data_IF_668117048534
#
_entry.id   IF_668117048534
#
_cell.length_a   1.000
_cell.length_b   1.000
_cell.length_c   1.000
_cell.angle_alpha   90.00
_cell.angle_beta   90.00
_cell.angle_gamma   90.00
#
_symmetry.space_group_name_H-M   'P 1'
#
loop_
_entity.id
_entity.type
_entity.pdbx_description
1 polymer ?
#
# COMPACT_ATOMS: atom_id res chain seq x y z
N UNK A 1 -7.98 9.27 41.28
CA UNK A 1 -8.09 10.54 41.22
C UNK A 1 -9.42 10.81 40.74
N UNK A 2 -10.31 11.00 42.07
CA UNK A 2 -12.14 11.17 41.57
C UNK A 2 -12.26 12.96 42.76
N UNK A 3 -12.38 13.70 42.13
CA UNK A 3 -13.61 14.78 43.03
C UNK A 3 -15.07 14.54 42.81
N UNK A 4 -15.70 14.08 44.18
CA UNK A 4 -16.02 14.21 45.06
C UNK A 4 -17.35 15.47 45.30
N UNK A 5 -18.44 14.97 45.79
CA UNK A 5 -19.52 15.66 46.24
C UNK A 5 -19.21 17.33 46.69
N UNK A 6 -20.35 17.81 46.35
CA UNK A 6 -20.46 19.24 47.23
C UNK A 6 -21.44 19.21 47.55
N UNK A 7 -21.98 19.20 48.83
CA UNK A 7 -23.68 19.95 49.61
C UNK A 7 -23.31 21.13 49.33
N UNK A 8 -24.84 21.76 49.32
CA UNK A 8 -25.00 22.80 49.52
C UNK A 8 -26.61 22.91 50.63
N UNK A 9 -25.85 23.14 52.07
CA UNK A 9 -27.17 23.25 52.90
C UNK A 9 -28.08 25.13 52.66
N UNK A 10 -28.88 25.08 53.34
CA UNK A 10 -29.92 25.50 52.88
C UNK A 10 -29.91 26.98 54.07
N UNK A 11 -29.88 28.01 53.14
CA UNK A 11 -30.41 29.37 54.06
C UNK A 11 -32.18 29.90 53.73
N UNK A 12 -32.31 30.09 55.24
CA UNK A 12 -33.60 30.28 54.99
C UNK A 12 -33.60 31.91 54.95
N UNK A 13 -34.59 32.56 54.28
CA UNK A 13 -35.20 33.86 54.20
C UNK A 13 -36.67 33.75 54.28
N UNK A 14 -37.54 34.25 55.10
CA UNK A 14 -39.05 34.69 55.08
C UNK A 14 -39.22 36.32 54.54
N UNK A 15 -39.96 36.10 53.89
CA UNK A 15 -40.62 37.40 54.22
C UNK A 15 -42.26 37.23 54.19
N UNK A 16 -42.69 37.56 54.92
CA UNK A 16 -44.08 37.87 55.51
C UNK A 16 -44.59 39.22 54.26
N UNK A 17 -45.39 38.83 53.47
CA UNK A 17 -46.75 40.01 53.19
C UNK A 17 -47.81 39.04 52.50
N UNK A 18 -48.91 39.39 53.02
CA UNK A 18 -50.54 38.98 52.54
C UNK A 18 -50.21 40.23 51.14
N UNK A 19 -50.02 39.73 49.93
CA UNK A 19 -50.54 40.49 48.42
C UNK A 19 -51.57 39.69 47.93
N UNK A 20 -52.53 39.57 47.96
CA UNK A 20 -53.46 39.41 46.67
C UNK A 20 -53.25 38.05 46.48
N UNK A 21 -54.14 37.09 46.29
CA UNK A 21 -55.00 35.87 45.35
C UNK A 21 -55.50 36.81 44.02
N UNK A 22 -54.74 36.72 43.29
CA UNK A 22 -54.95 36.70 41.70
C UNK A 22 -55.50 35.67 41.18
N UNK A 23 -56.69 35.46 41.46
CA UNK A 23 -56.90 34.34 40.98
C UNK A 23 -56.58 34.25 39.84
N UNK A 24 -56.00 33.58 39.02
CA UNK A 24 -55.30 32.58 37.75
C UNK A 24 -56.21 31.63 37.93
N UNK A 25 -57.29 32.13 36.39
CA UNK A 25 -58.05 31.27 36.37
C UNK A 25 -57.27 30.61 35.08
N UNK A 26 -57.31 29.26 36.18
CA UNK A 26 -57.10 27.88 35.00
C UNK A 26 -57.89 28.09 33.91
N UNK A 27 -57.00 28.24 32.90
CA UNK A 27 -57.40 28.28 31.60
C UNK A 27 -57.26 27.07 31.08
N UNK A 28 -58.21 26.18 31.21
CA UNK A 28 -58.64 24.88 31.46
C UNK A 28 -58.66 24.86 29.15
N UNK A 29 -57.05 24.76 28.83
CA UNK A 29 -57.08 24.06 27.51
C UNK A 29 -58.05 22.75 27.46
N UNK A 30 -59.09 23.03 26.19
CA UNK A 30 -59.70 21.70 25.82
C UNK A 30 -58.78 20.60 25.46
N UNK A 31 -59.71 19.57 26.57
CA UNK A 31 -59.03 17.97 26.30
C UNK A 31 -58.31 18.13 24.85
N UNK A 32 -58.66 18.30 23.51
CA UNK A 32 -58.38 18.24 22.19
C UNK A 32 -57.30 19.10 21.78
N UNK A 33 -57.04 20.61 22.62
CA UNK A 33 -55.83 21.51 22.50
C UNK A 33 -54.62 20.88 22.82
N UNK A 34 -55.25 19.85 24.76
CA UNK A 34 -53.93 19.30 25.17
C UNK A 34 -53.40 18.35 24.90
N UNK A 35 -54.33 17.28 23.83
CA UNK A 35 -54.05 15.90 23.18
C UNK A 35 -52.87 16.60 22.06
N UNK A 36 -53.51 17.36 21.43
CA UNK A 36 -53.19 18.88 20.23
C UNK A 36 -51.52 18.52 20.46
N UNK A 37 -51.25 19.36 21.80
CA UNK A 37 -50.13 19.66 21.91
C UNK A 37 -49.01 18.84 22.40
N UNK A 38 -49.62 17.52 22.71
CA UNK A 38 -48.95 16.37 23.42
C UNK A 38 -48.54 15.38 22.17
N UNK A 39 -49.33 15.09 21.04
CA UNK A 39 -48.76 14.60 19.60
C UNK A 39 -47.87 15.71 18.74
N UNK A 40 -47.70 17.02 19.14
CA UNK A 40 -47.04 17.87 18.65
C UNK A 40 -45.40 17.65 18.94
N UNK A 41 -45.81 17.56 20.40
CA UNK A 41 -44.26 17.20 21.39
C UNK A 41 -44.03 15.96 20.61
N UNK A 42 -44.86 15.34 21.05
CA UNK A 42 -44.22 13.67 20.10
C UNK A 42 -43.36 13.65 19.03
N UNK A 43 -44.60 14.26 18.06
CA UNK A 43 -44.13 14.31 16.50
C UNK A 43 -43.00 14.71 16.71
N UNK A 44 -42.59 16.11 17.19
CA UNK A 44 -41.09 16.68 17.43
C UNK A 44 -40.00 15.92 18.14
N UNK A 45 -40.11 15.40 19.06
CA UNK A 45 -39.28 14.01 19.91
C UNK A 45 -38.75 13.03 18.49
N UNK A 46 -40.22 12.38 17.86
CA UNK A 46 -39.50 11.77 16.91
C UNK A 46 -38.91 12.44 15.38
N UNK A 47 -39.42 13.52 15.00
CA UNK A 47 -38.33 14.26 13.99
C UNK A 47 -36.97 14.27 14.64
N UNK A 48 -36.60 14.65 16.05
CA UNK A 48 -35.39 14.72 16.52
C UNK A 48 -34.74 14.06 16.85
N UNK A 49 -35.32 12.31 17.00
CA UNK A 49 -34.92 11.04 17.09
C UNK A 49 -34.36 10.53 15.55
N UNK A 50 -35.30 10.98 14.74
CA UNK A 50 -34.96 9.98 13.44
C UNK A 50 -33.70 11.26 12.62
N UNK A 51 -33.99 12.63 13.03
CA UNK A 51 -32.52 13.45 12.41
C UNK A 51 -31.15 12.80 13.03
N UNK A 52 -31.18 12.51 14.50
CA UNK A 52 -30.22 12.43 15.35
C UNK A 52 -29.92 10.44 14.17
N UNK A 53 -30.94 9.82 14.41
CA UNK A 53 -30.37 8.22 13.59
C UNK A 53 -29.97 8.90 12.06
N UNK A 54 -30.38 9.97 11.52
CA UNK A 54 -30.20 9.67 9.96
C UNK A 54 -28.54 10.49 9.91
N UNK A 55 -28.25 11.44 10.92
CA UNK A 55 -26.76 12.03 11.31
C UNK A 55 -25.80 10.59 11.90
N UNK A 56 -26.28 9.71 12.84
CA UNK A 56 -25.33 8.53 12.96
C UNK A 56 -25.11 7.64 11.78
N UNK A 57 -26.30 8.04 10.87
CA UNK A 57 -25.96 6.86 9.43
C UNK A 57 -25.36 7.44 8.50
N UNK A 58 -25.77 9.03 8.35
CA UNK A 58 -24.63 10.04 7.22
C UNK A 58 -23.07 9.74 8.04
N UNK A 59 -22.67 9.59 9.07
CA UNK A 59 -21.35 9.88 9.50
C UNK A 59 -21.08 8.00 9.67
N UNK A 60 -21.88 6.94 9.81
CA UNK A 60 -21.22 5.79 9.39
C UNK A 60 -21.32 5.94 7.69
N UNK A 61 -21.66 6.62 6.82
CA UNK A 61 -21.96 6.40 5.37
C UNK A 61 -20.65 7.43 4.93
N UNK A 62 -20.16 8.19 5.73
CA UNK A 62 -18.76 9.32 5.73
C UNK A 62 -17.85 7.96 6.19
N UNK A 63 -17.36 7.15 7.01
CA UNK A 63 -16.81 6.82 7.77
C UNK A 63 -16.05 5.28 6.54
N UNK A 64 -17.97 5.03 5.90
CA UNK A 64 -17.40 3.93 5.10
C UNK A 64 -16.48 4.22 3.75
N UNK A 65 -17.34 5.53 3.35
CA UNK A 65 -16.36 5.97 2.18
C UNK A 65 -15.15 5.95 2.35
N UNK A 66 -14.82 7.10 3.76
CA UNK A 66 -12.92 7.28 4.28
C UNK A 66 -12.37 5.74 4.36
N UNK A 67 -13.02 5.06 4.48
CA UNK A 67 -12.08 3.73 4.75
C UNK A 67 -12.04 3.37 3.00
N UNK A 68 -12.79 3.50 2.14
CA UNK A 68 -13.12 2.93 0.57
C UNK A 68 -11.74 4.30 -0.37
N UNK A 69 -12.13 5.38 0.32
CA UNK A 69 -11.20 6.30 -0.63
C UNK A 69 -9.91 6.18 0.43
N UNK A 70 -8.45 5.72 0.18
CA UNK A 70 -7.53 6.00 0.07
C UNK A 70 -7.12 4.79 -0.12
N UNK A 71 -7.69 4.05 0.01
CA UNK A 71 -6.63 2.12 -0.15
C UNK A 71 -7.48 1.65 -1.34
N UNK A 72 -8.66 1.73 -1.21
CA UNK A 72 -9.25 0.74 -2.21
C UNK A 72 -9.38 1.64 -3.70
N UNK A 73 -9.27 2.66 -3.67
CA UNK A 73 -8.71 3.47 -4.61
C UNK A 73 -7.46 3.25 -5.26
N UNK A 74 -6.50 2.63 -4.52
CA UNK A 74 -4.94 1.81 -4.56
C UNK A 74 -5.04 0.75 -5.34
N UNK A 75 -6.09 0.08 -5.29
CA UNK A 75 -6.32 -1.38 -5.88
C UNK A 75 -6.60 -1.76 -7.57
N UNK A 76 -5.74 -0.70 -8.03
CA UNK A 76 -6.19 -0.75 -9.67
C UNK A 76 -5.12 -1.26 -10.50
N UNK A 77 -3.69 -0.95 -9.53
CA UNK A 77 -2.30 -1.05 -10.23
C UNK A 77 -1.39 -2.37 -9.33
N UNK A 78 -1.04 -3.22 -10.18
CA UNK A 78 -0.15 -4.35 -9.87
C UNK A 78 1.31 -3.52 -8.98
N UNK A 79 1.09 -2.71 -8.63
CA UNK A 79 2.50 -2.34 -7.65
C UNK A 79 2.29 -2.19 -6.60
N UNK A 80 1.97 -2.84 -5.71
CA UNK A 80 1.99 -2.22 -4.35
C UNK A 80 1.82 -3.61 -3.00
N UNK A 81 3.47 -4.16 -2.67
CA UNK A 81 3.35 -4.96 -1.60
C UNK A 81 4.48 -4.47 -0.73
N UNK A 82 5.63 -3.00 -1.08
CA UNK A 82 6.24 -2.05 -0.46
C UNK A 82 6.14 -0.96 -0.63
N UNK A 83 5.31 -0.02 -0.11
CA UNK A 83 5.68 1.26 0.00
C UNK A 83 5.19 1.89 1.72
N UNK A 84 6.20 1.30 2.41
CA UNK A 84 6.61 2.09 3.51
C UNK A 84 6.76 3.42 3.00
N UNK A 85 6.54 4.69 4.04
CA UNK A 85 6.10 5.79 3.14
C UNK A 85 7.12 6.76 3.62
N UNK A 86 9.09 5.77 2.72
CA UNK A 86 9.84 6.46 2.67
C UNK A 86 10.49 6.81 1.68
N UNK A 87 10.69 5.55 0.52
CA UNK A 87 10.57 5.33 -1.12
C UNK A 87 9.58 6.07 -1.67
N UNK A 88 8.42 5.95 -1.72
CA UNK A 88 7.30 6.92 -2.62
C UNK A 88 8.06 8.65 -2.85
N UNK A 89 8.63 9.19 -1.37
CA UNK A 89 9.27 10.82 -1.34
C UNK A 89 10.47 10.75 -2.50
N UNK A 90 11.28 9.92 -2.10
CA UNK A 90 12.34 9.83 -2.47
C UNK A 90 12.49 10.10 -4.26
N UNK A 91 11.65 8.63 -4.96
CA UNK A 91 11.14 8.66 -6.44
C UNK A 91 10.36 9.93 -6.81
N UNK A 92 9.53 10.63 -6.31
CA UNK A 92 9.17 11.95 -6.85
C UNK A 92 9.92 13.07 -6.57
N UNK A 93 10.73 12.83 -5.62
CA UNK A 93 11.77 13.98 -6.17
C UNK A 93 12.91 14.01 -7.12
N UNK A 94 13.38 12.67 -7.37
CA UNK A 94 14.28 12.31 -8.25
C UNK A 94 13.53 13.06 -9.85
N UNK A 95 11.74 12.33 -9.86
CA UNK A 95 11.05 12.52 -11.37
C UNK A 95 11.14 14.01 -11.41
N UNK A 96 10.82 14.69 -10.11
CA UNK A 96 10.68 16.33 -10.18
C UNK A 96 11.82 16.98 -10.86
N UNK A 97 13.32 16.51 -10.29
CA UNK A 97 14.36 17.08 -10.80
C UNK A 97 15.02 16.95 -12.31
N UNK A 98 14.45 15.10 -13.07
CA UNK A 98 15.01 15.19 -14.20
C UNK A 98 13.94 15.67 -15.06
N UNK A 99 12.47 16.54 -14.98
CA UNK A 99 11.78 16.91 -15.68
C UNK A 99 12.39 18.23 -16.21
N UNK A 100 13.29 18.83 -15.10
CA UNK A 100 14.05 19.94 -15.64
C UNK A 100 14.87 20.26 -16.50
N UNK A 101 15.39 19.17 -17.06
CA UNK A 101 16.77 19.13 -18.14
C UNK A 101 16.70 19.47 -19.18
N UNK A 102 15.37 18.84 -19.85
CA UNK A 102 15.09 18.87 -20.90
C UNK A 102 14.31 19.68 -22.02
N UNK A 103 14.60 21.25 -21.87
CA UNK A 103 14.26 22.24 -22.24
C UNK A 103 16.11 22.77 -22.70
N UNK A 104 16.90 22.67 -23.25
CA UNK A 104 17.56 23.61 -24.15
C UNK A 104 18.58 22.95 -24.14
N UNK A 105 18.45 22.37 -25.28
CA UNK A 105 19.14 22.73 -26.90
C UNK A 105 18.78 22.78 -28.38
N UNK A 106 19.32 23.46 -28.77
CA UNK A 106 19.02 24.27 -30.20
C UNK A 106 19.48 23.60 -31.15
N UNK A 107 19.14 23.08 -32.37
CA UNK A 107 19.10 23.33 -34.10
C UNK A 107 21.15 23.00 -34.38
N UNK A 108 21.05 22.25 -35.15
CA UNK A 108 22.32 21.81 -36.25
C UNK A 108 21.77 20.57 -36.94
N UNK A 109 21.75 21.02 -38.21
CA UNK A 109 21.91 19.93 -39.67
C UNK A 109 21.79 18.57 -40.25
N UNK A 110 20.36 18.55 -40.96
CA UNK A 110 20.12 17.98 -41.56
C UNK A 110 21.25 17.10 -42.46
N UNK A 111 21.71 15.80 -42.67
CA UNK A 111 22.22 15.03 -44.03
C UNK A 111 22.44 13.65 -43.42
N UNK A 112 21.65 12.73 -44.23
CA UNK A 112 22.60 11.23 -44.27
C UNK A 112 21.34 10.06 -43.64
N UNK A 113 19.83 9.92 -44.48
CA UNK A 113 19.63 8.57 -44.22
C UNK A 113 20.45 8.04 -45.27
N UNK A 114 21.00 7.03 -44.50
CA UNK A 114 21.29 5.74 -44.93
C UNK A 114 21.60 4.38 -43.79
N UNK A 115 20.04 3.62 -43.65
CA UNK A 115 20.95 2.29 -42.92
C UNK A 115 20.17 2.75 -40.92
N UNK A 116 18.66 3.45 -40.98
CA UNK A 116 18.33 3.10 -39.84
C UNK A 116 17.84 1.74 -39.57
N UNK A 117 18.88 1.48 -38.65
CA UNK A 117 18.70 -0.05 -37.74
C UNK A 117 17.66 -0.02 -37.75
N UNK A 118 17.21 -1.28 -37.60
CA UNK A 118 15.91 -1.95 -36.45
C UNK A 118 16.12 -2.14 -35.34
N UNK A 119 16.84 -1.47 -34.80
CA UNK A 119 17.38 -0.97 -33.41
C UNK A 119 17.03 0.41 -32.64
N UNK A 120 16.51 1.29 -33.74
CA UNK A 120 15.96 2.50 -33.24
C UNK A 120 15.07 2.81 -32.59
N UNK A 121 13.99 1.07 -32.07
CA UNK A 121 13.58 0.55 -31.34
C UNK A 121 13.72 0.24 -29.64
N UNK A 122 14.18 1.48 -28.67
CA UNK A 122 13.99 1.77 -27.77
C UNK A 122 15.70 1.44 -26.69
N UNK A 123 16.41 2.37 -26.92
CA UNK A 123 17.48 2.74 -26.25
C UNK A 123 16.37 3.49 -24.84
N UNK A 124 15.68 2.71 -24.36
CA UNK A 124 14.70 2.96 -22.86
C UNK A 124 15.78 2.90 -21.82
N UNK A 125 16.80 4.15 -21.51
CA UNK A 125 17.70 4.20 -20.61
C UNK A 125 16.84 3.30 -18.99
N UNK A 126 17.31 2.37 -19.16
CA UNK A 126 16.75 1.42 -18.10
C UNK A 126 17.82 1.17 -16.89
N UNK A 127 17.38 2.41 -16.41
CA UNK A 127 18.18 2.68 -15.05
C UNK A 127 16.87 2.94 -13.87
N UNK A 128 16.30 2.08 -13.58
CA UNK A 128 15.58 1.51 -12.47
C UNK A 128 16.04 1.61 -11.41
N UNK A 129 17.37 0.61 -11.28
CA UNK A 129 18.24 0.58 -10.22
C UNK A 129 17.77 -0.93 -9.48
N UNK A 130 16.63 -1.52 -10.43
CA UNK A 130 16.71 -2.74 -10.26
C UNK A 130 16.65 -3.99 -10.65
N UNK A 131 17.91 -5.02 -10.19
CA UNK A 131 18.20 -6.06 -11.12
C UNK A 131 17.89 -7.54 -10.77
N UNK A 132 17.75 -8.40 -11.45
CA UNK A 132 17.34 -9.27 -11.86
C UNK A 132 18.55 -10.80 -11.26
N UNK A 133 18.37 -11.77 -11.03
CA UNK A 133 19.51 -12.92 -10.64
C UNK A 133 19.63 -12.64 -9.34
N UNK A 134 19.07 -11.79 -8.60
CA UNK A 134 19.38 -11.26 -6.83
C UNK A 134 21.12 -10.57 -6.90
N UNK A 135 21.45 -9.96 -8.08
CA UNK A 135 22.45 -9.26 -7.99
C UNK A 135 22.08 -7.88 -7.76
N UNK A 136 23.13 -7.04 -6.62
CA UNK A 136 23.27 -6.17 -6.15
C UNK A 136 23.65 -4.66 -7.03
N UNK A 137 23.03 -3.56 -7.04
CA UNK A 137 23.53 -2.28 -7.71
C UNK A 137 24.73 -2.12 -7.22
N UNK A 138 25.60 -2.20 -6.35
CA UNK A 138 27.31 -2.13 -6.58
C UNK A 138 27.64 -3.60 -7.19
N UNK A 139 27.15 -4.59 -6.99
CA UNK A 139 27.78 -5.71 -7.87
C UNK A 139 27.85 -5.53 -9.51
N UNK A 140 26.83 -5.26 -10.05
CA UNK A 140 26.56 -4.37 -10.77
C UNK A 140 27.63 -3.58 -11.82
N UNK A 141 27.94 -2.40 -11.01
CA UNK A 141 29.07 -1.36 -10.96
C UNK A 141 30.25 -2.04 -10.99
N UNK A 142 30.54 -2.86 -10.17
CA UNK A 142 31.82 -3.92 -10.03
C UNK A 142 32.28 -4.54 -11.45
N UNK A 143 31.14 -5.49 -11.90
CA UNK A 143 31.12 -5.95 -13.55
C UNK A 143 31.32 -4.94 -14.24
N UNK A 144 30.41 -3.64 -14.47
CA UNK A 144 30.19 -2.91 -15.56
C UNK A 144 31.83 -2.20 -15.91
N UNK A 145 32.18 -1.47 -14.23
CA UNK A 145 33.07 -0.08 -14.43
C UNK A 145 34.72 -0.89 -14.08
N UNK A 146 34.57 -1.79 -12.76
CA UNK A 146 35.71 -2.38 -12.36
C UNK A 146 36.44 -3.36 -12.99
N UNK A 147 35.85 -4.50 -13.22
CA UNK A 147 36.26 -5.41 -14.18
C UNK A 147 36.98 -5.65 -15.41
N UNK A 148 36.58 -4.55 -16.23
CA UNK A 148 37.58 -4.43 -17.76
C UNK A 148 38.29 -3.62 -17.43
N UNK A 149 38.54 -2.15 -16.68
CA UNK A 149 39.81 -2.21 -15.99
C UNK A 149 40.86 -2.57 -15.84
N UNK A 150 40.36 -3.77 -14.53
CA UNK A 150 41.22 -4.69 -14.43
C UNK A 150 41.79 -5.70 -15.01
N UNK A 151 41.32 -6.19 -16.16
CA UNK A 151 41.63 -6.50 -17.63
C UNK A 151 42.45 -5.81 -18.43
N UNK A 152 42.31 -5.13 -18.40
CA UNK A 152 43.39 -3.64 -19.40
C UNK A 152 44.50 -3.87 -18.57
N UNK A 153 44.39 -3.61 -17.01
CA UNK A 153 45.76 -3.58 -16.56
C UNK A 153 46.71 -4.80 -16.47
N UNK A 154 46.54 -5.69 -17.09
CA UNK A 154 46.87 -6.69 -16.25
C UNK A 154 47.99 -6.96 -17.35
N UNK A 155 49.75 -7.07 -17.76
CA UNK A 155 50.33 -7.34 -18.66
C UNK A 155 50.08 -8.71 -19.06
N UNK A 156 50.14 -9.08 -20.31
CA UNK A 156 49.71 -10.32 -20.86
C UNK A 156 48.83 -11.15 -20.89
N UNK A 157 47.13 -10.16 -20.24
CA UNK A 157 46.13 -10.63 -20.63
C UNK A 157 45.46 -11.02 -21.93
N UNK A 158 44.83 -11.46 -22.54
CA UNK A 158 44.30 -11.68 -24.21
C UNK A 158 44.18 -10.61 -24.74
N UNK A 159 45.30 -11.01 -25.99
CA UNK A 159 45.46 -9.31 -26.57
C UNK A 159 44.27 -8.80 -27.17
N UNK A 160 43.44 -7.97 -27.14
CA UNK A 160 42.04 -7.37 -27.32
C UNK A 160 42.53 -6.70 -29.04
N UNK A 161 42.81 -7.53 -29.83
CA UNK A 161 43.37 -7.56 -31.15
C UNK A 161 41.43 -6.58 -31.45
N UNK A 162 41.31 -5.48 -31.33
CA UNK A 162 40.37 -4.52 -32.18
C UNK A 162 40.83 -3.40 -32.69
N UNK A 163 41.40 -3.05 -33.30
CA UNK A 163 41.87 -1.39 -34.19
C UNK A 163 40.17 -1.10 -34.19
N UNK A 164 40.01 -0.06 -33.56
CA UNK A 164 38.45 1.39 -33.84
C UNK A 164 38.27 0.95 -32.51
N UNK A 165 37.96 2.76 -32.20
CA UNK A 165 37.69 3.56 -31.06
C UNK A 165 37.06 2.59 -29.82
N UNK A 166 38.02 2.49 -29.00
CA UNK A 166 38.09 1.51 -27.91
C UNK A 166 37.04 1.91 -26.82
N UNK A 167 36.48 3.68 -26.73
CA UNK A 167 36.01 4.45 -25.70
C UNK A 167 34.61 4.09 -25.79
N UNK A 168 33.76 3.67 -26.63
CA UNK A 168 32.64 4.04 -27.13
C UNK A 168 32.27 2.84 -26.76
N UNK A 169 33.15 1.41 -27.40
CA UNK A 169 32.65 0.35 -27.93
C UNK A 169 32.37 -0.24 -26.12
N UNK A 170 33.55 0.08 -24.80
CA UNK A 170 33.33 -0.24 -23.99
C UNK A 170 31.82 0.04 -23.18
N UNK A 171 32.00 1.32 -23.49
CA UNK A 171 30.47 2.00 -22.46
C UNK A 171 29.34 1.13 -22.97
N UNK A 172 29.67 0.71 -24.72
CA UNK A 172 27.97 0.48 -25.25
C UNK A 172 28.48 -1.15 -24.70
N UNK A 173 29.48 -1.74 -24.22
CA UNK A 173 29.08 -3.33 -23.81
C UNK A 173 28.85 -3.03 -22.66
N UNK A 174 28.94 -2.14 -21.61
CA UNK A 174 28.31 -2.09 -20.07
C UNK A 174 26.68 -1.59 -20.36
N UNK A 175 26.34 -0.89 -21.01
CA UNK A 175 25.03 -0.80 -21.16
C UNK A 175 23.96 -2.17 -21.59
N UNK A 176 24.75 -2.85 -22.40
CA UNK A 176 24.40 -3.76 -23.03
C UNK A 176 24.47 -4.85 -21.30
N UNK A 177 25.58 -4.88 -21.36
CA UNK A 177 25.77 -6.10 -19.65
C UNK A 177 23.54 -5.15 -18.73
N UNK A 178 24.20 -3.56 -18.77
CA UNK A 178 22.92 -3.21 -17.61
C UNK A 178 21.19 -3.52 -18.30
N UNK A 179 21.16 -3.73 -19.43
CA UNK A 179 20.28 -4.47 -20.10
C UNK A 179 19.72 -5.58 -19.62
N UNK A 180 20.98 -6.37 -19.65
CA UNK A 180 20.60 -7.84 -19.89
C UNK A 180 20.08 -8.20 -18.68
N UNK A 181 20.50 -7.59 -17.12
CA UNK A 181 20.67 -7.92 -15.75
C UNK A 181 19.24 -7.22 -15.36
N UNK A 182 18.64 -6.25 -15.55
CA UNK A 182 17.61 -4.86 -15.85
C UNK A 182 16.35 -6.00 -15.46
N UNK A 183 15.77 -5.50 -14.30
CA UNK A 183 14.56 -6.23 -13.99
C UNK A 183 13.40 -6.19 -15.05
N UNK A 184 13.70 -5.08 -15.70
CA UNK A 184 12.36 -4.78 -16.40
C UNK A 184 12.05 -5.70 -17.70
N UNK A 185 13.83 -6.41 -18.22
CA UNK A 185 13.32 -7.40 -18.86
C UNK A 185 13.09 -8.96 -18.75
N UNK A 186 13.08 -8.79 -17.36
CA UNK A 186 13.19 -10.52 -16.63
C UNK A 186 12.13 -11.00 -16.87
N UNK A 187 12.08 -12.42 -16.51
CA UNK A 187 10.71 -13.13 -16.90
C UNK A 187 9.63 -12.95 -15.16
N UNK A 188 8.78 -13.52 -15.69
CA UNK A 188 7.90 -12.95 -14.38
C UNK A 188 8.34 -13.50 -12.95
N UNK A 189 9.53 -14.72 -13.02
CA UNK A 189 9.77 -15.96 -11.86
C UNK A 189 10.82 -15.27 -11.31
N UNK A 190 11.76 -14.45 -12.33
CA UNK A 190 12.74 -13.56 -11.62
C UNK A 190 12.29 -12.29 -10.75
N UNK A 191 10.83 -11.87 -11.25
CA UNK A 191 10.77 -11.02 -10.47
C UNK A 191 9.96 -11.30 -9.55
N UNK A 192 9.26 -12.68 -9.38
CA UNK A 192 8.46 -12.85 -7.99
C UNK A 192 9.48 -13.43 -6.81
N UNK A 193 11.02 -13.90 -7.51
CA UNK A 193 12.27 -13.75 -6.77
C UNK A 193 12.77 -12.51 -6.21
N UNK A 194 12.73 -11.75 -7.08
CA UNK A 194 13.47 -10.29 -6.37
C UNK A 194 12.24 -9.99 -5.41
N UNK A 195 11.44 -9.80 -5.56
CA UNK A 195 9.99 -9.24 -4.18
C UNK A 195 10.27 -10.51 -3.12
N UNK A 196 10.57 -11.86 -3.50
CA UNK A 196 10.72 -12.38 -2.07
C UNK A 196 12.02 -12.51 -1.51
N UNK A 197 13.04 -11.51 -1.96
CA UNK A 197 13.93 -10.67 -1.66
C UNK A 197 14.07 -9.61 -1.01
N UNK A 198 13.02 -8.97 -1.41
CA UNK A 198 12.93 -7.72 -0.81
C UNK A 198 11.57 -8.34 0.50
N UNK A 199 10.91 -9.09 0.29
CA UNK A 199 9.94 -9.56 1.79
C UNK A 199 11.13 -10.17 2.96
N UNK A 200 12.08 -10.66 2.00
CA UNK A 200 13.31 -10.98 3.36
C UNK A 200 13.73 -10.45 4.26
N UNK A 201 14.20 -8.81 3.39
CA UNK A 201 14.88 -7.76 3.97
C UNK A 201 14.55 -7.30 4.74
N UNK A 202 12.88 -6.88 4.43
CA UNK A 202 11.82 -5.87 5.15
C UNK A 202 11.44 -6.71 6.53
N UNK A 203 11.61 -7.72 6.66
CA UNK A 203 10.16 -8.43 7.47
C UNK A 203 11.87 -9.40 8.78
N UNK A 204 12.70 -9.77 7.81
CA UNK A 204 13.71 -10.14 8.55
C UNK A 204 13.91 -9.55 9.97
N UNK A 205 14.31 -10.36 11.00
CA UNK A 205 14.62 -9.75 12.30
C UNK A 205 16.59 -9.62 12.19
N UNK A 206 17.33 -10.08 11.42
CA UNK A 206 18.72 -10.36 11.54
C UNK A 206 18.72 -10.84 9.48
N UNK A 207 20.23 -10.09 9.42
CA UNK A 207 20.72 -10.87 8.30
C UNK A 207 20.40 -11.91 8.03
N UNK A 208 20.31 -12.35 6.97
CA UNK A 208 19.87 -13.89 6.33
C UNK A 208 18.89 -14.83 7.36
N UNK A 209 17.69 -13.66 8.31
CA UNK A 209 16.36 -14.45 8.73
C UNK A 209 15.13 -14.54 7.39
N UNK A 210 15.42 -16.41 7.26
CA UNK A 210 14.48 -16.95 6.63
C UNK A 210 13.56 -17.54 6.93
N UNK A 211 13.34 -17.48 8.80
CA UNK A 211 12.70 -18.70 9.29
C UNK A 211 11.80 -18.08 10.14
N UNK A 212 11.97 -16.87 10.20
CA UNK A 212 10.66 -15.80 11.05
C UNK A 212 9.43 -16.34 10.55
N UNK A 213 7.98 -16.45 11.36
CA UNK A 213 7.24 -16.41 11.02
C UNK A 213 6.77 -14.57 10.22
N UNK A 214 6.71 -13.87 10.11
CA UNK A 214 6.69 -12.56 9.64
C UNK A 214 7.35 -12.73 8.39
N UNK A 215 8.75 -13.43 8.30
CA UNK A 215 8.70 -13.25 6.86
C UNK A 215 8.40 -14.42 5.81
N UNK A 216 8.19 -15.51 6.69
CA UNK A 216 7.13 -16.85 5.92
C UNK A 216 5.74 -16.16 5.54
N UNK A 217 5.17 -15.53 6.34
CA UNK A 217 4.03 -14.47 6.54
C UNK A 217 4.34 -13.74 4.87
N UNK A 218 5.24 -12.87 4.77
CA UNK A 218 5.55 -12.18 3.61
C UNK A 218 5.63 -13.21 2.56
N UNK A 219 7.09 -13.72 2.51
CA UNK A 219 6.78 -14.31 1.21
C UNK A 219 5.85 -15.45 0.66
N UNK A 220 4.82 -15.93 1.47
CA UNK A 220 3.10 -16.45 0.68
C UNK A 220 2.36 -15.78 0.54
N UNK A 221 2.74 -13.65 0.81
CA UNK A 221 1.73 -13.36 0.28
C UNK A 221 2.46 -12.73 -0.97
N UNK A 222 3.36 -12.31 -1.32
CA UNK A 222 4.36 -12.44 -2.63
C UNK A 222 3.86 -13.30 -3.29
N UNK A 223 3.55 -14.48 -3.27
CA UNK A 223 3.17 -15.98 -4.10
C UNK A 223 1.75 -15.93 -4.35
N UNK A 224 0.86 -15.24 -3.27
CA UNK A 224 -0.34 -15.23 -3.40
C UNK A 224 -0.88 -14.27 -4.38
N UNK A 225 -0.52 -12.95 -4.24
CA UNK A 225 -0.39 -11.71 -5.37
C UNK A 225 -0.07 -12.29 -6.39
N UNK A 226 0.87 -12.63 -6.92
CA UNK A 226 1.23 -13.81 -8.18
C UNK A 226 0.48 -14.66 -8.51
N UNK A 227 -0.28 -15.58 -8.10
CA UNK A 227 -1.00 -16.26 -8.52
C UNK A 227 -2.45 -15.78 -8.72
N UNK A 228 -3.15 -14.91 -7.35
CA UNK A 228 -4.05 -13.90 -7.96
C UNK A 228 -3.94 -13.10 -9.26
N UNK A 229 -2.82 -12.44 -9.94
CA UNK A 229 -2.95 -11.93 -10.88
C UNK A 229 -3.19 -12.89 -12.47
N UNK A 230 -2.56 -14.17 -12.07
CA UNK A 230 -2.53 -15.16 -13.25
C UNK A 230 -3.66 -15.72 -13.23
N UNK A 231 -4.53 -15.80 -11.99
CA UNK A 231 -5.86 -16.67 -12.24
C UNK A 231 -7.28 -14.92 -12.19
N UNK A 232 -6.81 -14.17 -12.62
CA UNK A 232 -7.49 -12.78 -13.33
C UNK A 232 -7.89 -12.86 -14.38
N UNK A 233 -6.56 -13.29 -15.33
CA UNK A 233 -6.41 -13.50 -16.85
C UNK A 233 -6.93 -15.24 -16.91
N UNK A 234 -6.63 -16.33 -16.18
CA UNK A 234 -6.60 -17.41 -16.28
C UNK A 234 -8.00 -18.11 -15.46
N UNK A 235 -9.37 -17.80 -16.12
CA UNK A 235 -10.37 -17.92 -14.80
C UNK A 235 -10.80 -19.79 -15.04
N UNK A 236 -10.01 -20.54 -15.76
CA UNK A 236 -10.02 -22.05 -16.03
C UNK A 236 -8.99 -23.00 -15.85
N UNK A 237 -8.47 -22.25 -14.82
CA UNK A 237 -7.36 -23.05 -14.27
C UNK A 237 -7.22 -23.65 -12.75
N UNK A 238 -7.99 -24.66 -12.42
CA UNK A 238 -8.76 -24.78 -10.93
C UNK A 238 -7.30 -25.70 -10.65
N UNK A 239 -6.07 -25.87 -11.00
CA UNK A 239 -5.23 -26.56 -10.55
C UNK A 239 -4.05 -25.13 -9.85
N UNK A 240 -4.27 -24.11 -10.08
CA UNK A 240 -3.26 -22.94 -9.55
C UNK A 240 -4.60 -22.75 -9.01
N UNK A 241 -6.02 -22.37 -8.88
CA UNK A 241 -6.75 -21.63 -7.87
C UNK A 241 -6.95 -22.49 -6.56
N UNK A 242 -6.47 -23.68 -6.90
CA UNK A 242 -6.34 -25.02 -5.83
C UNK A 242 -4.96 -24.66 -4.92
N UNK A 243 -3.72 -24.48 -5.59
CA UNK A 243 -2.45 -23.80 -5.18
C UNK A 243 -2.79 -22.44 -4.13
N UNK A 244 -3.44 -21.52 -5.10
CA UNK A 244 -3.93 -20.13 -4.08
C UNK A 244 -4.05 -20.43 -3.04
N UNK A 245 -5.62 -21.24 -2.64
CA UNK A 245 -6.35 -21.28 -1.86
C UNK A 245 -4.68 -21.87 -0.57
N UNK A 246 -4.51 -23.06 -0.72
CA UNK A 246 -3.30 -23.87 0.00
C UNK A 246 -2.34 -22.61 0.66
N UNK A 247 -1.98 -21.73 -0.43
CA UNK A 247 -1.30 -20.20 0.38
C UNK A 247 -1.63 -19.48 0.88
N UNK A 248 -3.15 -19.27 1.33
CA UNK A 248 -3.73 -18.81 2.00
C UNK A 248 -4.21 -19.02 3.28
N UNK A 249 -3.98 -20.28 2.94
CA UNK A 249 -3.96 -20.93 4.56
C UNK A 249 -3.15 -21.39 5.21
N UNK A 250 -2.20 -22.15 4.41
CA UNK A 250 -0.84 -21.33 5.06
C UNK A 250 -0.38 -20.21 6.05
N UNK A 251 -0.41 -19.18 4.96
CA UNK A 251 -0.24 -17.73 5.42
C UNK A 251 -1.56 -17.63 6.22
N UNK A 252 -2.39 -18.01 6.79
CA UNK A 252 -3.04 -17.62 7.78
C UNK A 252 -2.76 -18.20 9.21
N UNK A 253 -2.32 -19.40 8.41
CA UNK A 253 -1.75 -20.76 10.03
C UNK A 253 -1.04 -20.24 10.13
N UNK A 254 0.25 -19.31 9.35
CA UNK A 254 1.17 -18.95 10.35
C UNK A 254 1.36 -17.52 11.30
N UNK A 255 -0.03 -16.67 10.96
CA UNK A 255 -0.13 -15.41 11.37
C UNK A 255 -1.22 -15.64 12.97
N UNK A 256 -1.78 -16.77 12.50
CA UNK A 256 -2.50 -17.55 13.96
C UNK A 256 -1.46 -17.99 15.56
N UNK A 257 -0.37 -18.29 14.62
CA UNK A 257 1.13 -19.06 15.28
C UNK A 257 1.48 -17.70 15.64
N UNK A 258 2.06 -17.08 14.93
CA UNK A 258 2.50 -15.53 15.58
C UNK A 258 1.42 -14.76 16.19
N UNK A 259 0.36 -14.90 15.99
CA UNK A 259 -0.81 -14.06 17.18
C UNK A 259 -0.70 -15.14 18.88
N UNK A 260 -0.36 -16.26 18.66
CA UNK A 260 -0.23 -16.72 19.99
C UNK A 260 0.75 -16.77 20.60
N UNK A 261 2.18 -16.45 19.62
CA UNK A 261 3.44 -15.94 20.18
C UNK A 261 3.67 -14.71 20.88
N UNK A 262 3.07 -14.01 20.28
CA UNK A 262 3.21 -12.52 21.04
C UNK A 262 1.94 -11.64 19.66
N UNK A 263 1.04 -10.94 20.65
CA UNK A 263 -0.02 -9.88 19.95
C UNK A 263 0.78 -8.25 19.10
N UNK A 264 2.01 -8.34 19.68
CA UNK A 264 2.39 -7.10 19.43
C UNK A 264 3.04 -7.00 17.91
N UNK A 265 3.86 -8.02 17.61
CA UNK A 265 4.25 -8.72 16.75
C UNK A 265 3.51 -9.03 15.43
N UNK A 266 2.31 -9.67 15.79
CA UNK A 266 1.03 -9.77 15.17
C UNK A 266 0.37 -9.03 14.46
N UNK A 267 0.21 -7.72 15.38
CA UNK A 267 -0.40 -6.17 14.76
C UNK A 267 0.65 -5.43 14.25
N UNK A 268 1.66 -5.27 14.05
CA UNK A 268 2.67 -4.86 13.38
C UNK A 268 2.53 -5.66 12.03
N UNK A 269 2.75 -7.09 11.78
CA UNK A 269 3.01 -7.98 10.59
C UNK A 269 2.10 -7.51 9.98
N UNK A 270 0.54 -7.60 10.28
CA UNK A 270 -0.78 -7.36 9.99
C UNK A 270 -0.78 -6.13 9.17
N UNK A 271 -0.01 -4.63 9.72
CA UNK A 271 -0.01 -3.28 9.12
C UNK A 271 1.05 -3.05 8.00
N UNK A 272 2.12 -4.17 8.24
CA UNK A 272 3.09 -4.35 7.27
C UNK A 272 2.57 -4.93 6.09
N UNK A 273 1.70 -6.11 6.39
CA UNK A 273 1.13 -6.35 4.87
C UNK A 273 0.08 -6.10 4.51
N UNK A 274 0.00 -5.26 5.15
CA UNK A 274 -2.18 -4.20 4.60
C UNK A 274 -3.44 -5.79 4.78
N UNK A 275 -2.63 -6.68 5.90
CA UNK A 275 -3.74 -7.25 6.06
C UNK A 275 -4.69 -7.47 7.60
N UNK A 276 -6.20 -7.31 7.27
CA UNK A 276 -6.99 -7.04 8.52
C UNK A 276 -7.15 -8.28 8.92
N UNK A 277 -7.60 -8.03 10.61
CA UNK A 277 -8.09 -9.61 11.42
C UNK A 277 -8.96 -10.66 10.86
N UNK A 278 -9.71 -9.98 10.28
CA UNK A 278 -11.27 -10.39 9.70
C UNK A 278 -10.49 -11.74 8.78
N UNK A 279 -9.52 -11.17 7.60
CA UNK A 279 -8.68 -11.97 6.69
C UNK A 279 -8.05 -13.31 7.44
N UNK A 280 -7.68 -13.41 8.57
CA UNK A 280 -6.72 -14.33 9.43
C UNK A 280 -7.99 -15.19 9.89
N UNK A 281 -8.30 -14.68 10.63
CA UNK A 281 -9.47 -14.82 12.00
C UNK A 281 -10.56 -15.91 11.52
N UNK A 282 -11.29 -15.54 10.23
CA UNK A 282 -12.30 -16.28 9.59
C UNK A 282 -11.91 -17.07 9.00
N UNK A 283 -13.32 -18.12 8.71
CA UNK A 283 -12.85 -18.80 7.70
C UNK A 283 -12.72 -17.97 6.21
N UNK A 284 -12.04 -19.08 5.77
CA UNK A 284 -11.23 -18.64 4.31
C UNK A 284 -11.81 -19.24 3.26
N UNK A 285 -13.29 -18.59 2.56
CA UNK A 285 -14.05 -18.67 2.13
C UNK A 285 -13.11 -18.50 0.48
N UNK A 286 -13.28 -19.64 -0.17
CA UNK A 286 -12.82 -19.21 -1.58
C UNK A 286 -13.88 -18.95 -2.18
N UNK A 287 -13.70 -17.63 -2.91
CA UNK A 287 -14.65 -16.85 -3.67
C UNK A 287 -15.50 -17.94 -4.41
N UNK A 288 -16.60 -18.10 -4.54
CA UNK A 288 -17.46 -19.01 -5.14
C UNK A 288 -17.59 -18.25 -6.90
N UNK A 289 -17.03 -19.29 -7.85
CA UNK A 289 -17.08 -18.59 -9.48
C UNK A 289 -17.89 -17.70 -9.35
N UNK A 290 -17.99 -16.29 -9.29
CA UNK A 290 -18.51 -15.47 -10.63
C UNK A 290 -18.86 -16.23 -12.07
N UNK A 291 -20.18 -17.11 -11.78
CA UNK A 291 -20.42 -17.08 -13.40
C UNK A 291 -20.01 -16.36 -14.19
#
# INVERSE_FOLDING_TARGET
MLPTSIHKTATRAAPTVWGVCAGVRSVHTSPAVSARRRNNRKAELEAQRAAEAEATRRAQEQLRKLKDTKFLNSLVHPDRLFESTQISQQDAAISSSMAFQNTSTSDASADGESQQSFDAGLKRQADSGRYSCQIKPEEVKLITEVAPKAIESREGGPSVYVMGTTGQNSQEQADIVRRIVALENANSKAVVHYNIGRAVDTFGRSDGDSGSPEVQAAVWTVRINNLEDHLRTNRKDHQNRRSYTKLLHKRAKMLKYLKRESLERYYLCLKQLGLTKDMVEGEILQPKRVE
#
